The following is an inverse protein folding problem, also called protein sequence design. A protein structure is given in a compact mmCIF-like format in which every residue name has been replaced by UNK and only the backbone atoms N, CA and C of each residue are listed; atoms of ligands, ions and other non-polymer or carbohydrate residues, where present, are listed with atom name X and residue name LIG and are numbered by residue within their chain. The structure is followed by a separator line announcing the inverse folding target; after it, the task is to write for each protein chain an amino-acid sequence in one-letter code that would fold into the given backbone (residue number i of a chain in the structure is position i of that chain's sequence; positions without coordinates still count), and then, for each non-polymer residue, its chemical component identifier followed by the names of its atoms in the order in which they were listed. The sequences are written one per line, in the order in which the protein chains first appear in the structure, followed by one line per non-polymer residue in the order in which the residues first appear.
data_IF_247482824042
#
_entry.id   IF_247482824042
#
_cell.length_a   1.000
_cell.length_b   1.000
_cell.length_c   1.000
_cell.angle_alpha   90.00
_cell.angle_beta   90.00
_cell.angle_gamma   90.00
#
_symmetry.space_group_name_H-M   'P 1'
#
loop_
_entity.id
_entity.type
_entity.pdbx_description
1 polymer ?
#
# COMPACT_ATOMS: atom_id res chain seq x y z
N UNK A 1 2.53 -23.55 -8.96
CA UNK A 1 1.50 -23.99 -9.34
C UNK A 1 0.70 -25.89 -8.88
N UNK A 2 2.02 -26.86 -9.19
CA UNK A 2 1.28 -27.58 -8.01
C UNK A 2 1.37 -27.18 -6.82
N UNK A 3 2.62 -27.37 -6.20
CA UNK A 3 2.72 -26.42 -4.84
C UNK A 3 0.85 -26.47 -4.14
N UNK A 4 1.12 -25.06 -5.41
CA UNK A 4 -0.33 -24.44 -4.59
C UNK A 4 -1.69 -25.75 -4.66
N UNK A 5 -2.03 -26.22 -5.81
CA UNK A 5 -2.88 -27.03 -6.17
C UNK A 5 -2.87 -27.98 -4.82
N UNK A 6 -1.84 -28.51 -4.25
CA UNK A 6 -1.83 -29.55 -3.21
C UNK A 6 -1.76 -29.12 -1.97
N UNK A 7 -2.33 -27.96 -1.79
CA UNK A 7 -2.27 -27.05 -0.32
C UNK A 7 -3.68 -27.67 -0.10
N UNK A 8 -4.16 -28.41 1.35
CA UNK A 8 -5.46 -28.71 1.68
C UNK A 8 -5.87 -27.34 1.91
N UNK A 9 -6.90 -27.22 1.80
CA UNK A 9 -8.02 -25.82 2.25
C UNK A 9 -8.82 -26.30 2.95
N UNK A 10 -9.46 -27.09 2.83
CA UNK A 10 -10.57 -27.84 2.97
C UNK A 10 -11.46 -27.11 4.75
N UNK A 11 -10.58 -27.03 5.19
CA UNK A 11 -10.51 -26.34 6.71
C UNK A 11 -10.53 -24.79 6.74
N UNK A 12 -10.85 -24.12 5.80
CA UNK A 12 -10.56 -22.65 5.76
C UNK A 12 -12.00 -22.40 5.69
N UNK A 13 -12.49 -21.50 7.09
CA UNK A 13 -14.17 -20.82 6.93
C UNK A 13 -13.97 -19.45 5.84
N UNK A 14 -12.78 -18.80 5.75
CA UNK A 14 -13.30 -17.76 4.87
C UNK A 14 -11.33 -17.23 4.03
N UNK A 15 -11.25 -16.53 3.68
CA UNK A 15 -10.19 -15.49 2.78
C UNK A 15 -8.74 -15.63 4.01
N UNK A 16 -9.29 -15.35 5.32
CA UNK A 16 -8.06 -14.90 6.40
C UNK A 16 -7.42 -16.29 6.31
N UNK A 17 -8.05 -16.87 6.89
CA UNK A 17 -7.66 -18.65 6.83
C UNK A 17 -6.98 -18.91 5.83
N UNK A 18 -7.32 -19.01 4.79
CA UNK A 18 -7.13 -19.37 3.43
C UNK A 18 -5.38 -18.56 2.88
N UNK A 19 -5.34 -17.20 3.36
CA UNK A 19 -4.34 -16.83 3.08
C UNK A 19 -3.38 -17.57 3.99
N UNK A 20 -3.10 -18.13 5.29
CA UNK A 20 -2.29 -17.80 6.13
C UNK A 20 -1.74 -19.47 6.14
N UNK A 21 -2.96 -20.40 5.94
CA UNK A 21 -2.81 -22.17 5.12
C UNK A 21 -2.03 -21.72 3.80
N UNK A 22 -2.29 -21.21 3.00
CA UNK A 22 -1.53 -20.72 2.01
C UNK A 22 0.25 -20.04 2.05
N UNK A 23 0.07 -19.36 3.24
CA UNK A 23 1.77 -18.93 3.77
C UNK A 23 2.22 -19.76 4.12
N UNK A 24 1.54 -20.55 4.76
CA UNK A 24 2.40 -21.91 5.38
C UNK A 24 3.22 -22.88 4.85
N UNK A 25 1.71 -23.15 3.99
CA UNK A 25 2.27 -24.46 2.86
C UNK A 25 3.43 -24.33 1.58
N UNK A 26 3.03 -22.95 1.31
CA UNK A 26 3.92 -21.99 -0.34
C UNK A 26 4.98 -21.11 0.35
N UNK A 27 5.66 -21.39 1.49
CA UNK A 27 6.27 -20.64 2.06
C UNK A 27 7.20 -19.28 0.85
N UNK A 28 7.69 -19.84 -0.38
CA UNK A 28 8.42 -19.23 -1.49
C UNK A 28 7.19 -18.53 -2.01
N UNK A 29 5.92 -18.47 -1.91
CA UNK A 29 5.15 -17.55 -1.97
C UNK A 29 4.45 -16.04 -1.02
N UNK A 30 3.79 -15.58 -2.04
CA UNK A 30 3.20 -14.51 -0.90
C UNK A 30 2.34 -13.78 -1.41
N UNK A 31 0.84 -14.94 -1.46
CA UNK A 31 0.10 -13.94 -2.32
C UNK A 31 -0.37 -12.99 -1.51
N UNK A 32 -0.87 -12.10 -1.99
CA UNK A 32 -1.96 -10.27 -1.77
C UNK A 32 -3.25 -10.44 -2.78
N UNK A 33 -3.68 -9.29 -2.12
CA UNK A 33 -5.07 -9.30 -3.29
C UNK A 33 -4.86 -7.93 -3.55
N UNK A 34 -6.09 -7.25 -4.59
CA UNK A 34 -6.40 -5.92 -5.22
C UNK A 34 -7.53 -5.30 -3.68
N UNK A 35 -7.29 -4.10 -3.88
CA UNK A 35 -8.67 -3.28 -3.20
C UNK A 35 -10.00 -3.87 -3.36
N UNK A 36 -10.38 -4.55 -4.40
CA UNK A 36 -11.50 -4.92 -5.24
C UNK A 36 -12.31 -3.77 -5.34
N UNK A 37 -12.04 -2.27 -5.96
CA UNK A 37 -12.87 -1.45 -6.39
C UNK A 37 -14.15 -1.84 -7.29
N UNK A 38 -14.11 -3.09 -8.19
CA UNK A 38 -14.64 -3.27 -8.98
C UNK A 38 -16.00 -4.41 -8.18
N UNK A 39 -16.02 -4.55 -7.49
CA UNK A 39 -16.43 -5.57 -6.48
C UNK A 39 -16.04 -6.87 -6.63
N UNK A 40 -14.45 -7.45 -6.72
CA UNK A 40 -13.90 -8.89 -6.70
C UNK A 40 -12.89 -8.30 -6.76
N UNK A 41 -12.37 -9.28 -5.74
CA UNK A 41 -10.65 -9.02 -5.23
C UNK A 41 -9.62 -10.09 -6.25
N UNK A 42 -8.97 -9.78 -6.78
CA UNK A 42 -7.72 -10.19 -7.62
C UNK A 42 -6.73 -10.54 -6.94
N UNK A 43 -6.41 -12.17 -6.74
CA UNK A 43 -5.13 -12.95 -6.13
C UNK A 43 -3.86 -12.43 -7.03
N UNK A 44 -2.90 -12.00 -6.62
CA UNK A 44 -1.63 -12.15 -6.92
C UNK A 44 -0.67 -12.74 -6.47
N UNK A 45 -0.69 -13.90 -6.66
CA UNK A 45 1.10 -14.25 -6.99
C UNK A 45 2.00 -14.34 -6.97
N UNK A 46 2.78 -13.74 -5.61
CA UNK A 46 3.92 -13.04 -5.84
C UNK A 46 5.04 -13.95 -5.56
N UNK A 47 6.12 -14.37 -5.59
CA UNK A 47 7.32 -14.47 -4.98
C UNK A 47 8.11 -13.93 -3.70
N UNK A 48 8.09 -14.40 -2.45
CA UNK A 48 8.57 -14.01 -1.54
C UNK A 48 10.06 -12.85 -1.94
N UNK A 49 10.32 -13.54 -2.77
CA UNK A 49 11.99 -12.75 -3.55
C UNK A 49 11.55 -11.89 -4.13
N UNK A 50 10.67 -11.76 -4.64
CA UNK A 50 9.79 -10.45 -5.64
C UNK A 50 9.89 -9.06 -4.48
N UNK A 51 9.25 -9.40 -3.27
CA UNK A 51 9.06 -8.24 -2.41
C UNK A 51 10.21 -7.89 -1.36
N UNK A 52 11.05 -9.10 -1.98
CA UNK A 52 12.65 -8.61 -1.15
C UNK A 52 13.34 -7.62 -1.84
N UNK A 53 13.15 -7.81 -3.19
CA UNK A 53 13.58 -6.88 -3.89
C UNK A 53 13.20 -5.71 -4.75
N UNK A 54 11.74 -5.54 -4.11
CA UNK A 54 11.02 -4.27 -4.11
C UNK A 54 11.16 -3.78 -2.60
N UNK A 55 11.50 -4.16 -1.74
CA UNK A 55 12.63 -3.64 -0.35
C UNK A 55 13.48 -3.25 -0.68
N UNK A 56 14.64 -3.64 -1.13
CA UNK A 56 15.78 -2.89 -1.77
C UNK A 56 15.86 -1.68 -2.30
N UNK A 57 15.04 -1.83 -3.26
CA UNK A 57 14.53 -0.82 -4.35
C UNK A 57 13.79 0.05 -3.29
N UNK A 58 13.30 0.08 -2.36
CA UNK A 58 12.64 1.41 -1.28
C UNK A 58 13.52 1.70 -0.78
N UNK A 59 14.31 1.01 -0.26
CA UNK A 59 15.47 0.99 1.16
C UNK A 59 16.27 2.08 0.64
N UNK A 60 16.76 1.91 -1.29
CA UNK A 60 18.00 3.01 -1.47
C UNK A 60 17.31 4.32 -1.61
N UNK A 61 16.01 4.45 -2.18
CA UNK A 61 15.36 5.59 -2.27
C UNK A 61 15.05 6.42 -0.85
N UNK A 62 14.64 5.49 -0.04
CA UNK A 62 14.25 6.31 1.14
C UNK A 62 15.49 6.38 2.19
N UNK A 63 16.69 5.61 2.58
CA UNK A 63 17.83 6.05 2.60
C UNK A 63 18.64 7.24 1.78
N UNK A 64 18.13 7.15 0.65
CA UNK A 64 18.97 7.80 -0.26
C UNK A 64 20.33 7.46 -0.54
N UNK A 65 20.55 6.41 -0.28
CA UNK A 65 22.01 5.53 -0.69
C UNK A 65 22.50 6.18 -1.98
N UNK A 66 23.93 6.42 -1.66
CA UNK A 66 24.97 6.87 -2.60
C UNK A 66 26.14 5.66 -3.00
N UNK A 67 25.69 4.92 -2.45
CA UNK A 67 26.27 3.00 -2.60
C UNK A 67 26.09 2.44 -1.84
N UNK A 68 26.90 1.22 -1.82
CA UNK A 68 26.52 0.05 -0.55
C UNK A 68 26.99 0.47 0.46
N UNK A 69 27.89 0.96 1.14
CA UNK A 69 28.67 1.78 2.45
C UNK A 69 27.89 3.35 2.89
N UNK A 70 26.34 3.08 2.16
CA UNK A 70 25.88 4.07 2.93
C UNK A 70 25.26 3.83 4.21
N UNK A 71 25.93 4.84 5.32
CA UNK A 71 25.39 4.91 6.64
C UNK A 71 23.74 4.60 6.76
N UNK A 72 23.28 3.73 7.23
CA UNK A 72 21.94 3.35 7.26
C UNK A 72 21.80 4.77 8.52
N UNK A 73 20.23 5.67 8.58
CA UNK A 73 19.95 6.51 9.51
C UNK A 73 18.86 5.73 10.30
N UNK A 74 18.75 6.44 11.58
CA UNK A 74 18.12 6.07 12.97
C UNK A 74 16.44 6.20 12.31
N UNK A 75 15.83 5.17 11.24
CA UNK A 75 14.85 5.94 10.91
C UNK A 75 13.73 4.92 11.39
N UNK A 76 12.19 5.39 11.91
CA UNK A 76 11.23 5.15 11.95
C UNK A 76 10.07 5.49 10.95
N UNK A 77 9.39 4.03 10.92
CA UNK A 77 7.97 4.09 10.05
C UNK A 77 6.83 4.19 10.61
N UNK A 78 6.15 5.43 10.35
CA UNK A 78 4.88 6.27 10.76
C UNK A 78 4.30 5.35 9.57
N UNK A 79 2.87 4.36 9.87
CA UNK A 79 1.97 3.78 8.96
C UNK A 79 0.64 3.68 9.63
N UNK A 80 0.08 4.93 9.06
CA UNK A 80 -1.43 5.15 9.39
C UNK A 80 -2.50 4.49 8.95
N UNK A 81 -2.51 2.84 9.36
CA UNK A 81 -3.33 1.79 8.65
C UNK A 81 -2.47 0.55 9.45
N UNK A 82 -3.66 -1.00 9.11
CA UNK A 82 -3.25 -1.72 9.87
C UNK A 82 -1.88 -2.44 9.61
N UNK A 83 -1.29 -3.33 10.90
CA UNK A 83 0.17 -3.75 11.09
C UNK A 83 0.01 -5.46 9.82
N UNK A 84 -1.00 -5.86 9.98
CA UNK A 84 -1.28 -6.85 9.31
C UNK A 84 -2.47 -7.05 8.29
N UNK A 85 -2.12 -8.03 7.20
CA UNK A 85 -3.63 -8.10 6.08
C UNK A 85 -2.62 -8.74 4.38
N UNK A 86 -3.91 -9.04 3.92
CA UNK A 86 -3.22 -9.56 2.68
C UNK A 86 -3.27 -8.91 1.21
N UNK A 87 -3.78 -7.29 1.80
CA UNK A 87 -4.33 -6.31 0.36
C UNK A 87 -2.70 -5.73 0.34
N UNK A 88 -2.14 -5.75 -0.82
CA UNK A 88 -0.77 -6.01 -1.40
C UNK A 88 -0.12 -4.66 -1.00
N UNK A 89 -0.67 -3.17 -0.51
CA UNK A 89 0.51 -2.59 0.05
C UNK A 89 0.58 -2.72 1.59
N UNK A 90 -0.20 -3.68 2.38
CA UNK A 90 -0.22 -4.11 3.82
C UNK A 90 0.94 -4.93 4.04
N UNK A 91 0.51 -6.18 2.93
CA UNK A 91 1.39 -7.13 2.41
C UNK A 91 3.00 -7.05 2.10
N UNK A 92 3.44 -5.66 1.87
CA UNK A 92 4.83 -5.18 1.79
C UNK A 92 5.62 -5.38 3.30
N UNK A 93 4.49 -5.11 3.94
CA UNK A 93 5.60 -4.65 5.51
C UNK A 93 6.54 -5.93 5.69
N UNK A 94 6.06 -7.13 4.99
CA UNK A 94 6.92 -8.41 5.60
C UNK A 94 8.31 -8.15 5.12
N UNK A 95 8.66 -7.99 3.84
CA UNK A 95 10.16 -7.67 3.74
C UNK A 95 10.22 -5.70 3.81
N UNK A 96 9.29 -4.93 4.14
CA UNK A 96 9.84 -3.71 4.00
C UNK A 96 10.61 -3.52 5.38
N UNK A 97 10.07 -4.00 6.78
CA UNK A 97 10.63 -3.86 7.73
C UNK A 97 11.86 -3.86 8.17
N UNK A 98 12.25 -5.29 7.83
CA UNK A 98 13.87 -5.98 7.71
C UNK A 98 14.40 -5.14 6.67
N UNK A 99 13.89 -4.98 5.70
CA UNK A 99 15.05 -3.51 4.67
C UNK A 99 15.09 -2.52 4.89
N UNK A 100 14.29 -2.09 5.25
CA UNK A 100 14.09 -0.64 6.11
C UNK A 100 14.57 -0.02 7.82
N UNK A 101 14.54 -0.66 8.52
CA UNK A 101 14.59 -1.00 10.08
C UNK A 101 15.29 -1.67 10.43
N UNK A 102 16.25 -1.65 11.63
CA UNK A 102 17.11 -2.38 12.01
C UNK A 102 16.35 -3.24 13.00
N UNK A 103 14.92 -2.78 13.11
CA UNK A 103 14.21 -3.62 14.49
C UNK A 103 12.96 -3.08 14.59
N UNK A 104 12.05 -4.12 14.71
CA UNK A 104 10.82 -4.16 14.35
C UNK A 104 9.79 -3.13 15.38
N UNK A 105 10.13 -2.61 16.55
CA UNK A 105 9.72 -2.14 17.40
C UNK A 105 9.70 -0.47 16.90
N UNK A 106 10.51 -0.03 15.70
CA UNK A 106 10.52 1.11 15.21
C UNK A 106 9.51 1.36 13.89
N UNK A 107 9.23 0.06 13.57
CA UNK A 107 7.34 0.27 13.15
C UNK A 107 6.20 0.55 14.03
N UNK A 108 5.69 1.73 13.42
CA UNK A 108 4.56 2.39 14.38
C UNK A 108 2.90 2.01 13.24
N UNK A 109 2.34 0.67 13.71
CA UNK A 109 0.93 0.69 12.71
C UNK A 109 -0.31 1.73 13.53
N UNK A 110 -0.90 2.37 13.14
CA UNK A 110 -2.10 3.09 13.78
C UNK A 110 -3.16 2.21 14.16
N UNK A 111 -3.30 0.53 13.53
CA UNK A 111 -3.95 -0.31 14.11
C UNK A 111 -3.09 -1.77 14.18
N UNK A 112 -2.46 -2.28 15.33
CA UNK A 112 -1.86 -3.82 15.55
C UNK A 112 -2.76 -4.05 15.54
N UNK A 113 -3.21 -4.43 14.76
CA UNK A 113 -4.22 -5.69 14.34
C UNK A 113 -4.18 -6.27 12.71
N UNK A 114 -4.87 -7.54 12.69
CA UNK A 114 -5.19 -7.81 11.17
C UNK A 114 -6.20 -7.00 10.07
N UNK A 115 -6.21 -6.51 8.91
CA UNK A 115 -7.18 -6.47 8.34
C UNK A 115 -7.96 -7.72 7.82
N UNK A 116 -8.97 -7.67 7.88
CA UNK A 116 -9.54 -9.30 7.38
C UNK A 116 -10.16 -8.40 5.77
N UNK A 117 -9.51 -10.35 4.93
CA UNK A 117 -10.26 -10.26 3.53
C UNK A 117 -11.39 -10.40 3.47
N UNK A 118 -12.14 -11.07 4.02
CA UNK A 118 -13.33 -11.59 4.64
C UNK A 118 -14.11 -10.18 4.30
N UNK A 119 -13.87 -9.11 5.36
CA UNK A 119 -15.14 -7.88 5.32
C UNK A 119 -14.38 -7.10 4.54
N UNK A 120 -13.10 -7.31 3.43
CA UNK A 120 -12.94 -6.56 2.78
C UNK A 120 -13.77 -6.96 1.40
N UNK A 121 -14.11 -8.78 1.08
CA UNK A 121 -14.59 -8.56 -0.08
C UNK A 121 -16.03 -8.63 -0.02
N UNK A 122 -16.53 -8.73 1.23
CA UNK A 122 -18.00 -8.31 1.92
C UNK A 122 -17.95 -7.13 1.10
N UNK A 123 -17.48 -6.21 1.81
CA UNK A 123 -17.46 -4.96 1.20
C UNK A 123 -17.71 -4.67 0.00
N UNK A 124 -16.92 -5.47 -0.87
CA UNK A 124 -16.95 -5.42 -2.27
C UNK A 124 -18.11 -5.54 -2.62
N UNK A 125 -18.45 -6.93 -2.36
CA UNK A 125 -20.05 -7.46 -2.91
C UNK A 125 -21.14 -6.89 -2.36
N UNK A 126 -21.04 -5.98 -0.92
CA UNK A 126 -21.99 -4.91 -1.24
C UNK A 126 -22.25 -4.23 -1.81
N UNK A 127 -21.32 -3.32 -1.75
CA UNK A 127 -21.17 -2.35 -3.41
C UNK A 127 -21.81 -2.16 -4.38
N UNK A 128 -21.13 -4.10 -5.31
CA UNK A 128 -21.59 -4.59 -6.27
C UNK A 128 -23.09 -4.73 -6.63
N UNK A 129 -23.57 -5.34 -5.02
CA UNK A 129 -25.07 -5.84 -5.01
C UNK A 129 -25.83 -4.42 -5.13
N UNK A 130 -25.56 -3.39 -4.49
CA UNK A 130 -26.11 -2.08 -4.66
C UNK A 130 -26.10 -1.71 -5.80
N UNK A 131 -25.38 -1.78 -6.29
CA UNK A 131 -25.43 -0.67 -7.89
C UNK A 131 -26.05 -1.61 -8.68
N UNK A 132 -26.22 -2.89 -8.64
CA UNK A 132 -26.91 -3.87 -9.71
C UNK A 132 -28.47 -3.80 -8.73
N UNK A 133 -29.08 -3.08 -7.80
CA UNK A 133 -29.93 -3.81 -7.23
C UNK A 133 -30.20 -5.02 -6.99
N UNK A 134 -29.31 -5.92 -6.26
CA UNK A 134 -29.60 -7.03 -6.09
C UNK A 134 -29.16 -7.51 -4.09
N UNK A 135 -29.41 -6.51 -3.77
CA UNK A 135 -29.35 -6.72 -2.06
C UNK A 135 -29.78 -7.62 -1.85
N UNK A 136 -30.97 -8.21 -1.82
CA UNK A 136 -32.22 -8.96 -0.87
C UNK A 136 -31.39 -10.23 -1.50
N UNK A 137 -30.52 -10.75 -2.52
CA UNK A 137 -30.45 -12.08 -3.00
C UNK A 137 -29.23 -12.13 -1.87
N UNK A 138 -28.22 -10.94 -1.44
CA UNK A 138 -27.14 -11.45 -1.10
C UNK A 138 -27.40 -12.06 0.34
N UNK A 139 -26.90 -13.35 0.44
CA UNK A 139 -26.27 -14.80 1.47
C UNK A 139 -25.21 -14.09 2.35
N UNK A 140 -25.21 -13.79 3.75
CA UNK A 140 -24.26 -13.73 4.65
C UNK A 140 -24.14 -14.24 5.87
N UNK A 141 -23.24 -15.36 5.87
CA UNK A 141 -23.35 -16.12 6.51
C UNK A 141 -22.56 -15.75 8.42
N UNK A 142 -23.66 -16.15 9.49
CA UNK A 142 -23.15 -15.94 10.38
C UNK A 142 -21.53 -15.59 11.16
N UNK A 143 -21.04 -16.15 10.60
CA UNK A 143 -19.60 -16.02 11.08
C UNK A 143 -18.65 -14.54 10.18
N UNK A 144 -19.00 -14.94 8.83
CA UNK A 144 -19.12 -13.09 8.50
C UNK A 144 -19.56 -11.92 8.79
N UNK A 145 -21.14 -12.31 9.54
CA UNK A 145 -21.59 -11.06 9.91
C UNK A 145 -20.99 -10.84 11.59
N UNK A 146 -20.83 -11.96 12.17
CA UNK A 146 -19.88 -11.16 13.14
C UNK A 146 -18.57 -10.46 12.93
N UNK A 147 -17.96 -10.98 11.71
CA UNK A 147 -16.50 -10.13 11.27
C UNK A 147 -16.90 -9.23 11.19
N UNK A 148 -17.51 -8.52 10.03
CA UNK A 148 -18.43 -7.01 9.95
C UNK A 148 -18.80 -6.31 10.95
N UNK A 149 -19.79 -7.13 12.05
CA UNK A 149 -20.21 -6.18 13.47
C UNK A 149 -18.45 -5.88 14.18
N UNK A 150 -17.67 -6.58 14.57
CA UNK A 150 -16.29 -6.23 14.87
C UNK A 150 -15.57 -5.22 14.45
N UNK A 151 -15.87 -4.79 12.88
CA UNK A 151 -15.12 -4.14 12.18
C UNK A 151 -15.78 -3.03 11.69
N UNK A 152 -17.28 -3.35 12.37
CA UNK A 152 -17.85 -1.95 12.02
C UNK A 152 -17.49 -0.80 13.32
N UNK A 153 -17.77 -1.88 14.45
CA UNK A 153 -17.25 -1.13 15.47
C UNK A 153 -16.27 -0.66 15.59
N UNK A 154 -14.85 -1.43 14.99
CA UNK A 154 -13.39 -0.60 14.91
C UNK A 154 -13.16 0.32 14.02
N UNK A 155 -14.48 0.35 12.64
CA UNK A 155 -14.59 1.43 12.12
C UNK A 155 -15.10 2.91 12.41
N UNK A 156 -15.87 2.66 13.84
CA UNK A 156 -16.68 3.94 14.76
C UNK A 156 -15.52 4.65 15.11
N UNK A 157 -14.77 4.10 15.43
CA UNK A 157 -13.35 4.69 16.65
C UNK A 157 -12.18 5.02 15.55
N UNK A 158 -12.61 4.67 14.58
CA UNK A 158 -11.54 4.93 13.72
C UNK A 158 -10.73 6.30 13.39
N UNK A 159 -11.77 7.50 12.89
CA UNK A 159 -11.29 8.60 13.63
C UNK A 159 -10.14 9.03 14.55
N UNK A 160 -10.82 8.74 15.80
CA UNK A 160 -10.33 8.81 17.65
C UNK A 160 -9.13 7.89 17.36
N UNK A 161 -8.86 6.84 16.82
CA UNK A 161 -7.68 6.11 16.76
C UNK A 161 -6.79 6.89 16.57
N UNK A 162 -7.00 7.41 15.10
CA UNK A 162 -6.34 7.78 14.36
C UNK A 162 -5.42 8.97 15.18
N UNK A 163 -6.53 9.84 15.42
CA UNK A 163 -5.56 10.87 16.02
C UNK A 163 -4.90 10.87 17.24
N UNK A 164 -5.35 9.97 18.23
CA UNK A 164 -4.60 9.58 18.90
C UNK A 164 -3.20 8.92 18.72
N UNK A 165 -3.13 8.14 17.61
CA UNK A 165 -1.99 7.34 17.07
C UNK A 165 -1.10 8.65 16.55
N UNK A 166 -1.76 9.70 15.95
CA UNK A 166 -0.77 10.56 15.21
C UNK A 166 -0.20 11.74 16.34
N UNK A 167 -1.05 12.11 17.35
CA UNK A 167 -0.93 12.64 18.45
C UNK A 167 0.61 12.13 19.35
N UNK A 168 0.46 10.63 19.65
CA UNK A 168 1.56 10.04 20.35
C UNK A 168 2.78 10.07 19.13
N UNK A 169 2.93 9.47 18.06
CA UNK A 169 3.90 9.72 17.23
C UNK A 169 4.33 11.14 17.15
N UNK A 170 3.96 12.04 16.71
CA UNK A 170 4.23 13.76 17.03
C UNK A 170 4.92 13.94 17.97
N UNK A 171 4.50 13.35 19.09
CA UNK A 171 5.30 13.49 20.76
C UNK A 171 6.38 12.75 20.75
N UNK A 172 6.80 11.67 20.63
CA UNK A 172 7.76 10.29 20.51
C UNK A 172 8.61 10.65 19.76
N UNK A 173 8.49 10.43 18.15
CA UNK A 173 9.38 10.85 17.29
C UNK A 173 9.32 12.29 16.64
N UNK A 174 9.65 13.08 17.43
CA UNK A 174 9.66 14.88 17.00
C UNK A 174 11.24 14.75 16.77
N UNK A 175 11.28 15.31 15.75
CA UNK A 175 12.89 15.60 15.41
C UNK A 175 13.91 14.38 14.68
N UNK A 176 12.65 13.39 15.01
CA UNK A 176 13.49 11.92 14.00
C UNK A 176 12.78 11.57 12.81
N UNK A 177 13.77 10.78 12.21
CA UNK A 177 13.81 11.03 11.06
C UNK A 177 12.12 9.84 10.40
N UNK A 178 11.58 9.91 9.65
CA UNK A 178 10.25 8.94 9.66
C UNK A 178 10.26 8.82 8.28
N UNK A 179 10.02 7.54 7.80
CA UNK A 179 9.43 6.88 6.57
C UNK A 179 7.47 6.61 6.73
N UNK A 180 6.87 7.75 6.02
CA UNK A 180 5.29 7.65 6.08
C UNK A 180 5.03 7.25 4.73
N UNK A 181 4.18 6.26 4.49
CA UNK A 181 4.00 5.54 3.38
C UNK A 181 2.30 5.39 3.47
N UNK A 182 1.55 6.45 2.32
CA UNK A 182 0.05 6.08 2.86
C UNK A 182 -0.58 7.02 1.78
N UNK A 183 -1.85 6.84 1.03
CA UNK A 183 -2.89 7.34 0.60
C UNK A 183 -2.89 8.50 0.50
N UNK A 184 -2.73 9.91 -0.34
CA UNK A 184 -2.64 11.60 -0.25
C UNK A 184 -4.03 11.72 1.06
N UNK A 185 -4.90 11.21 1.10
CA UNK A 185 -6.47 11.33 1.55
C UNK A 185 -5.75 10.70 3.38
N UNK A 186 -5.26 10.26 4.08
CA UNK A 186 -4.60 9.86 5.36
C UNK A 186 -3.18 10.70 5.67
N UNK A 187 -2.51 11.16 4.49
CA UNK A 187 -1.95 11.89 4.71
C UNK A 187 -1.94 13.58 4.82
N UNK A 188 -3.05 13.88 4.07
CA UNK A 188 -4.09 15.13 4.66
C UNK A 188 -4.87 15.34 5.78
N UNK A 189 -5.63 14.09 6.08
CA UNK A 189 -6.03 14.19 7.14
C UNK A 189 -5.36 14.47 8.20
N UNK A 190 -4.16 13.50 8.50
CA UNK A 190 -2.96 13.34 9.74
C UNK A 190 -2.38 14.71 9.46
N UNK A 191 -2.14 15.36 8.76
CA UNK A 191 -1.44 16.57 8.69
C UNK A 191 -2.78 17.83 9.16
N UNK A 192 -4.33 17.61 8.58
CA UNK A 192 -4.86 18.86 9.08
C UNK A 192 -4.64 18.27 10.75
N UNK A 193 -4.98 17.35 11.20
CA UNK A 193 -5.14 16.97 13.00
C UNK A 193 -4.16 17.39 13.32
N UNK A 194 -2.72 17.62 12.83
CA UNK A 194 -1.92 18.17 13.49
C UNK A 194 -1.81 19.40 13.47
N UNK A 195 -2.08 20.11 12.29
CA UNK A 195 -1.95 21.78 12.08
C UNK A 195 -3.30 22.47 12.93
N UNK A 196 -4.85 21.79 13.49
CA UNK A 196 -5.19 22.17 14.32
C UNK A 196 -4.95 22.27 15.78
N UNK A 197 -3.97 21.40 16.19
CA UNK A 197 -3.20 21.67 17.22
C UNK A 197 -1.98 22.48 17.19
N UNK A 198 -1.73 23.03 16.71
CA UNK A 198 -0.41 23.77 16.55
C UNK A 198 1.00 23.69 15.87
N UNK A 199 0.78 21.92 15.37
CA UNK A 199 1.91 21.28 15.39
C UNK A 199 2.48 21.28 13.91
N UNK A 200 3.81 22.05 13.81
CA UNK A 200 4.36 22.19 12.59
C UNK A 200 6.04 21.67 12.44
N UNK A 201 6.54 21.45 11.50
CA UNK A 201 7.94 21.12 11.33
C UNK A 201 8.45 20.12 12.40
N UNK A 202 7.07 18.76 12.96
CA UNK A 202 6.83 17.46 13.19
C UNK A 202 8.50 16.62 13.45
N UNK A 203 8.87 16.50 12.15
CA UNK A 203 9.93 15.60 11.99
C UNK A 203 11.25 16.07 11.35
N UNK A 204 11.89 15.09 11.19
CA UNK A 204 13.31 15.53 10.54
C UNK A 204 13.14 15.87 9.29
N UNK A 205 14.03 17.11 8.29
CA UNK A 205 13.70 17.29 7.35
C UNK A 205 14.02 15.91 6.09
N UNK A 206 14.64 15.66 6.61
CA UNK A 206 14.79 14.38 6.08
C UNK A 206 13.99 13.33 5.35
N UNK A 207 12.94 13.20 6.29
CA UNK A 207 11.71 11.95 6.35
C UNK A 207 11.27 11.84 5.23
N UNK A 208 11.12 11.05 4.82
CA UNK A 208 10.67 10.22 3.81
C UNK A 208 9.04 10.07 3.67
N UNK A 209 8.64 11.39 2.73
CA UNK A 209 7.13 10.95 3.13
C UNK A 209 6.62 10.39 1.69
N UNK A 210 5.91 9.59 1.48
CA UNK A 210 5.69 8.94 -0.11
C UNK A 210 4.00 8.39 0.32
N UNK A 211 3.48 8.48 -1.39
CA UNK A 211 2.52 8.40 -1.22
C UNK A 211 1.93 8.16 -2.73
N UNK A 212 1.13 7.15 -3.36
CA UNK A 212 0.43 6.19 -4.04
C UNK A 212 -0.81 6.52 -4.17
N UNK A 213 -1.32 5.99 -5.40
CA UNK A 213 -3.20 5.87 -5.23
C UNK A 213 -3.47 6.74 -4.61
N UNK A 214 -4.96 6.31 -4.56
CA UNK A 214 -6.26 7.39 -3.69
C UNK A 214 -6.79 8.61 -4.55
N UNK A 215 -6.24 8.50 -6.00
CA UNK A 215 -6.71 9.68 -6.42
C UNK A 215 -7.95 8.88 -7.62
N UNK A 216 -8.59 7.47 -7.58
CA UNK A 216 -9.49 7.25 -8.17
C UNK A 216 -11.04 7.68 -7.93
N UNK A 217 -11.39 8.33 -8.85
CA UNK A 217 -12.67 9.02 -8.72
C UNK A 217 -12.71 10.64 -7.91
N UNK A 218 -11.73 10.98 -6.95
CA UNK A 218 -11.73 11.97 -6.07
C UNK A 218 -10.73 13.06 -6.29
N UNK A 219 -11.03 14.12 -6.28
CA UNK A 219 -10.12 14.99 -6.64
C UNK A 219 -9.23 15.58 -5.37
N UNK A 220 -8.18 15.36 -5.19
CA UNK A 220 -7.08 16.62 -4.42
C UNK A 220 -7.66 17.41 -4.22
N UNK A 221 -7.68 17.99 -2.69
CA UNK A 221 -8.24 19.30 -2.14
C UNK A 221 -6.82 20.45 -2.50
N UNK A 222 -7.21 21.19 -2.86
CA UNK A 222 -6.04 22.76 -2.90
C UNK A 222 -5.15 22.41 -1.67
N UNK A 223 -3.36 22.80 -1.99
CA UNK A 223 -3.42 22.74 -0.58
C UNK A 223 -2.62 21.62 0.24
N UNK A 224 -3.15 20.81 0.00
CA UNK A 224 -3.45 19.20 0.41
C UNK A 224 -1.66 19.24 0.65
N UNK A 225 -0.57 19.06 -0.16
CA UNK A 225 0.56 19.00 -0.09
C UNK A 225 1.35 19.70 0.58
N UNK A 226 0.86 21.68 1.15
CA UNK A 226 1.41 22.17 1.95
C UNK A 226 1.18 22.09 3.16
N UNK A 227 -0.38 21.79 3.80
CA UNK A 227 -0.47 21.24 4.87
C UNK A 227 0.38 19.76 5.36
N UNK A 228 0.71 18.98 4.59
CA UNK A 228 1.46 17.74 4.46
C UNK A 228 2.93 18.03 5.06
N UNK A 229 3.66 18.91 4.08
CA UNK A 229 4.73 19.44 3.96
C UNK A 229 5.38 20.17 5.52
N UNK A 230 4.05 21.01 5.76
CA UNK A 230 3.89 21.90 6.96
C UNK A 230 4.01 21.37 8.06
N UNK A 231 2.69 20.22 8.22
CA UNK A 231 2.96 19.34 9.51
C UNK A 231 4.30 18.51 9.56
N UNK A 232 4.46 17.97 8.79
CA UNK A 232 5.70 16.53 8.92
C UNK A 232 6.94 17.46 8.98
N UNK A 233 7.27 18.66 8.14
CA UNK A 233 8.29 19.29 8.35
C UNK A 233 9.55 18.38 6.72
N UNK A 234 8.68 17.83 6.14
CA UNK A 234 9.83 16.67 5.17
C UNK A 234 10.13 18.21 4.05
N UNK A 235 10.64 17.65 3.50
CA UNK A 235 11.16 18.27 2.19
C UNK A 235 10.52 18.55 1.06
N UNK A 236 9.88 17.32 0.92
CA UNK A 236 9.38 16.58 -0.14
C UNK A 236 8.09 15.87 -0.28
N UNK A 237 7.04 15.53 -0.89
CA UNK A 237 6.36 14.30 -0.85
C UNK A 237 6.51 13.82 -2.00
N UNK A 238 7.58 12.57 -1.70
CA UNK A 238 7.77 11.48 -3.04
C UNK A 238 6.38 10.88 -2.96
N UNK A 239 6.02 11.10 -5.10
CA UNK A 239 4.79 10.44 -5.53
C UNK A 239 5.18 9.41 -6.28
N UNK A 240 4.87 8.53 -6.50
CA UNK A 240 4.73 7.42 -7.65
C UNK A 240 3.10 6.63 -8.01
N UNK A 241 3.49 6.39 -9.18
CA UNK A 241 2.24 5.39 -9.65
C UNK A 241 2.67 3.95 -9.40
N UNK A 242 2.23 3.28 -9.23
CA UNK A 242 2.02 1.52 -8.77
C UNK A 242 1.07 1.01 -9.15
N UNK A 243 1.03 -0.24 -9.78
CA UNK A 243 -0.35 -0.94 -9.39
C UNK A 243 0.41 -2.55 -8.78
N UNK A 244 -0.71 -3.32 -8.58
CA UNK A 244 -0.49 -4.37 -7.65
C UNK A 244 0.19 -5.79 -8.43
N UNK A 245 0.07 -5.33 -9.61
CA UNK A 245 0.82 -6.80 -10.96
C UNK A 245 2.07 -6.38 -10.69
N UNK A 246 2.65 -5.22 -10.70
CA UNK A 246 3.96 -4.70 -11.23
C UNK A 246 4.51 -4.15 -9.86
N UNK A 247 5.03 -5.59 -9.37
CA UNK A 247 5.81 -5.32 -7.90
C UNK A 247 6.90 -4.34 -7.94
N UNK A 248 7.99 -4.74 -8.98
CA UNK A 248 9.15 -3.65 -9.14
C UNK A 248 8.87 -2.48 -9.81
N UNK A 249 7.25 -1.91 -10.01
CA UNK A 249 7.56 -1.17 -11.03
C UNK A 249 6.73 0.42 -10.19
N UNK A 250 7.38 0.45 -9.34
CA UNK A 250 6.82 1.71 -8.51
C UNK A 250 7.19 3.16 -9.30
N UNK A 251 6.86 3.60 -10.64
CA UNK A 251 7.29 4.78 -10.79
C UNK A 251 7.41 6.16 -10.44
N UNK A 252 8.20 6.93 -10.09
CA UNK A 252 8.70 8.31 -9.17
C UNK A 252 8.29 9.44 -10.14
N UNK A 253 7.74 10.15 -9.36
CA UNK A 253 7.20 11.57 -10.30
C UNK A 253 8.08 12.34 -9.76
N UNK A 254 9.01 13.67 -10.76
CA UNK A 254 9.60 14.41 -10.45
C UNK A 254 9.16 15.87 -10.44
N UNK A 255 10.02 16.47 -10.72
CA UNK A 255 9.57 18.06 -9.94
C UNK A 255 8.58 18.47 -10.80
N UNK A 256 9.12 18.31 -12.06
CA UNK A 256 8.03 18.69 -13.12
C UNK A 256 6.87 18.04 -12.93
N UNK A 257 6.67 17.25 -12.54
CA UNK A 257 5.12 16.85 -12.53
C UNK A 257 5.27 15.06 -13.15
N UNK A 258 6.50 14.68 -14.21
CA UNK A 258 6.16 13.45 -14.80
C UNK A 258 6.39 12.49 -14.09
N UNK A 259 6.08 11.18 -14.27
CA UNK A 259 6.10 10.00 -13.55
C UNK A 259 7.22 9.40 -15.02
N UNK A 260 8.55 8.88 -14.25
CA UNK A 260 9.54 8.17 -14.65
C UNK A 260 9.36 6.26 -14.67
N UNK A 261 9.47 5.81 -15.69
CA UNK A 261 9.40 4.57 -15.47
C UNK A 261 10.54 3.76 -14.53
N UNK A 262 10.18 2.87 -13.54
CA UNK A 262 11.27 1.81 -12.63
C UNK A 262 12.57 1.73 -13.71
N UNK A 263 13.51 1.56 -12.88
CA UNK A 263 14.74 0.79 -13.34
C UNK A 263 14.33 -1.04 -13.77
N UNK A 264 13.21 -1.50 -13.11
CA UNK A 264 12.94 -3.10 -13.41
C UNK A 264 12.07 -2.81 -14.09
N UNK A 265 11.39 -1.64 -15.17
CA UNK A 265 10.24 -1.93 -15.85
C UNK A 265 10.37 -2.01 -17.35
N UNK A 266 10.23 -3.01 -18.24
CA UNK A 266 10.04 -2.20 -19.39
C UNK A 266 8.92 -1.57 -20.09
N UNK A 267 9.01 -0.24 -20.42
CA UNK A 267 7.37 0.29 -20.85
C UNK A 267 6.97 -0.43 -22.31
N UNK A 268 5.88 -0.63 -22.37
CA UNK A 268 5.43 -0.71 -23.89
C UNK A 268 3.95 0.58 -23.80
N UNK A 269 4.04 0.72 -24.97
CA UNK A 269 2.69 1.91 -25.02
C UNK A 269 1.94 0.99 -26.55
N UNK A 270 1.12 0.97 -25.78
CA UNK A 270 -0.27 0.33 -26.72
C UNK A 270 -1.32 1.03 -27.49
N UNK A 271 -1.67 0.97 -28.62
CA UNK A 271 -2.69 1.51 -29.31
C UNK A 271 -4.10 0.76 -28.88
N UNK A 272 -4.49 1.26 -27.66
CA UNK A 272 -5.94 1.21 -27.48
C UNK A 272 -7.03 0.38 -28.22
N UNK A 273 -7.11 0.25 -29.59
CA UNK A 273 -7.98 -0.53 -30.43
C UNK A 273 -7.62 -1.74 -30.95
N UNK A 274 -6.11 -1.50 -31.31
CA UNK A 274 -5.98 -2.93 -32.05
C UNK A 274 -4.47 -3.39 -31.44
N UNK A 275 -4.68 -3.00 -29.74
CA UNK A 275 -3.67 -3.10 -29.06
C UNK A 275 -2.06 -3.43 -29.61
N UNK A 276 -1.69 -3.13 -30.65
CA UNK A 276 -0.39 -3.15 -31.26
C UNK A 276 0.72 -2.25 -30.71
N UNK A 277 1.59 -2.63 -30.87
CA UNK A 277 2.83 -1.31 -29.91
C UNK A 277 3.27 0.02 -31.02
N UNK A 278 2.59 1.09 -30.35
CA UNK A 278 3.07 2.01 -30.55
C UNK A 278 4.85 2.75 -30.69
N UNK A 279 5.17 3.48 -31.79
CA UNK A 279 6.48 4.00 -31.31
C UNK A 279 7.70 4.31 -29.98
N UNK A 280 8.37 3.96 -29.71
CA UNK A 280 9.31 4.07 -28.54
C UNK A 280 9.54 5.67 -28.25
N UNK A 281 9.80 6.25 -29.25
CA UNK A 281 10.28 7.73 -29.66
C UNK A 281 9.08 8.64 -29.55
N UNK A 282 9.69 10.28 -29.02
CA UNK A 282 8.80 10.63 -29.57
C UNK A 282 7.55 11.05 -28.17
N UNK A 283 7.26 12.27 -28.57
CA UNK A 283 5.40 12.42 -27.41
C UNK A 283 4.28 11.44 -28.04
N UNK A 284 3.90 10.45 -27.68
CA UNK A 284 3.00 9.54 -27.95
C UNK A 284 2.08 9.30 -26.93
N UNK A 285 0.80 8.59 -27.13
CA UNK A 285 -0.26 8.68 -25.94
C UNK A 285 -1.29 7.26 -26.41
N UNK A 286 -1.13 6.48 -25.56
CA UNK A 286 -1.83 5.52 -25.60
C UNK A 286 -1.92 4.44 -24.28
N UNK A 287 -2.37 2.86 -24.45
CA UNK A 287 -2.75 1.91 -23.16
C UNK A 287 -0.92 2.18 -23.14
N UNK A 288 -1.02 2.24 -21.31
CA UNK A 288 0.09 1.52 -20.56
C UNK A 288 0.26 0.11 -20.60
N UNK A 289 1.46 -0.77 -21.09
CA UNK A 289 1.24 -1.77 -20.86
C UNK A 289 3.23 -1.74 -20.03
N UNK A 290 3.61 -3.12 -18.98
CA UNK A 290 4.55 -3.13 -18.34
C UNK A 290 4.79 -4.67 -18.24
N UNK A 291 6.18 -4.70 -18.71
CA UNK A 291 7.21 -5.61 -18.21
C UNK A 291 8.06 -5.56 -17.03
N UNK A 292 7.74 -6.16 -16.47
CA UNK A 292 8.61 -6.18 -14.86
C UNK A 292 9.85 -7.17 -14.88
N UNK A 293 10.62 -7.16 -15.01
CA UNK A 293 12.15 -7.75 -14.66
C UNK A 293 12.27 -8.12 -13.43
N UNK A 294 11.94 -7.37 -12.50
CA UNK A 294 11.75 -7.80 -11.00
C UNK A 294 10.85 -9.03 -10.47
N UNK A 295 9.77 -9.43 -11.67
CA UNK A 295 9.09 -10.72 -11.81
C UNK A 295 9.81 -11.75 -12.00
N UNK A 296 8.97 -12.59 -10.64
CA UNK A 296 9.91 -14.00 -11.11
C UNK A 296 8.77 -14.78 -11.23
N UNK A 297 7.30 -14.40 -10.82
CA UNK A 297 6.18 -15.38 -11.02
C UNK A 297 5.55 -14.58 -12.49
N UNK A 298 5.34 -15.12 -13.35
CA UNK A 298 3.93 -15.00 -14.49
C UNK A 298 3.02 -15.26 -14.68
N UNK A 299 1.18 -14.73 -14.55
CA UNK A 299 0.54 -15.61 -14.81
C UNK A 299 -0.03 -14.99 -15.83
#
# INVERSE_FOLDING_TARGET
AQAIAAVNVSGCEGLDDWFEVMDEAVPQLRISHTSGTSGTLSFLPHAVREWEKFAQLRKMNVHNMQGPDTPLPDLHTIYPYYRKGYLSHVRVHEAMIPALLGHESRFHAAYPATLSSDVLHLGARLRAAQSKGTLDRLEISPQLQAKKQAFDQLQAEMPQHLAAFFDQMSTELRGKRVYIAATWNLLHSMAKAGLERGLEAVFDPDSFIHTSGGGKGVVQPEGWRDDVLRFTGARRINESYAMSEVVGGAHPRCEAGHFHFAPTVIPYLLDPQTSRPLPRHGRVTGRAAFFDLGAEIRW
#
